data_IF_100315044176
#
_entry.id   IF_100315044176
#
_cell.length_a   1.000
_cell.length_b   1.000
_cell.length_c   1.000
_cell.angle_alpha   90.00
_cell.angle_beta   90.00
_cell.angle_gamma   90.00
#
_symmetry.space_group_name_H-M   'P 1'
#
loop_
_entity.id
_entity.type
_entity.pdbx_description
1 polymer ?
#
# COMPACT_ATOMS: atom_id res chain seq x y z
N UNK A 1 0.36 20.82 -2.97
CA UNK A 1 -0.59 21.03 -3.80
C UNK A 1 -1.81 19.78 -3.74
N UNK A 2 -1.60 18.65 -3.14
CA UNK A 2 -2.68 18.24 -2.36
C UNK A 2 -3.01 18.64 -1.10
N UNK A 3 -1.99 18.61 -0.17
CA UNK A 3 -2.29 19.15 0.97
C UNK A 3 -3.34 20.46 1.39
N UNK A 4 -2.91 21.30 0.36
CA UNK A 4 -3.58 22.38 0.26
C UNK A 4 -4.98 22.09 -0.29
N UNK A 5 -5.28 21.43 -1.03
CA UNK A 5 -6.29 21.13 -1.39
C UNK A 5 -7.56 20.31 -0.43
N UNK A 6 -7.02 19.91 0.62
CA UNK A 6 -7.48 19.17 1.83
C UNK A 6 -7.77 17.72 1.82
N UNK A 7 -6.67 17.32 1.31
CA UNK A 7 -5.68 15.43 1.50
C UNK A 7 -5.68 15.39 2.98
N UNK A 8 -6.37 14.39 3.40
CA UNK A 8 -5.75 14.14 4.96
C UNK A 8 -4.29 13.66 4.88
N UNK A 9 -4.20 12.92 4.19
CA UNK A 9 -2.73 12.77 4.27
C UNK A 9 -2.46 12.63 2.64
N UNK A 10 -0.64 12.45 1.90
CA UNK A 10 -0.38 11.92 1.20
C UNK A 10 0.98 10.87 1.49
N UNK A 11 1.22 9.70 0.14
CA UNK A 11 2.21 9.11 -0.04
C UNK A 11 3.05 9.18 -1.44
N UNK A 12 4.33 9.44 -1.22
CA UNK A 12 5.78 9.28 -2.21
C UNK A 12 5.19 8.44 -3.42
N UNK A 13 5.82 8.69 -4.52
CA UNK A 13 6.13 7.77 -5.14
C UNK A 13 6.80 6.54 -4.55
N UNK A 14 6.49 5.25 -4.99
CA UNK A 14 7.33 4.21 -4.56
C UNK A 14 8.92 4.01 -4.97
N UNK A 15 9.30 3.79 -3.70
CA UNK A 15 10.82 3.41 -3.29
C UNK A 15 11.40 2.22 -3.52
N UNK A 16 12.47 1.73 -4.12
CA UNK A 16 13.11 0.24 -4.05
C UNK A 16 13.72 0.12 -2.38
N UNK A 17 13.19 -1.19 -2.06
CA UNK A 17 13.86 -1.11 -0.73
C UNK A 17 14.96 -1.79 -0.84
N UNK A 18 14.93 -2.73 -1.85
CA UNK A 18 16.73 -3.27 -2.37
C UNK A 18 17.38 -2.20 -2.73
N UNK A 19 17.12 -0.67 -3.67
CA UNK A 19 18.04 -0.15 -4.04
C UNK A 19 18.54 0.45 -2.47
N UNK A 20 17.87 1.54 -1.51
CA UNK A 20 18.08 1.97 -0.13
C UNK A 20 18.86 0.81 0.37
N UNK A 21 18.92 -0.01 0.61
CA UNK A 21 20.02 -1.18 1.13
C UNK A 21 21.44 -1.04 0.25
N UNK A 22 21.44 -0.80 -0.70
CA UNK A 22 22.83 -0.72 -1.68
C UNK A 22 22.77 0.77 -1.52
N UNK A 23 22.59 2.03 -1.31
CA UNK A 23 22.71 2.94 -0.45
C UNK A 23 22.37 3.69 -2.37
N UNK A 24 21.88 3.34 -3.30
CA UNK A 24 21.78 4.04 -4.31
C UNK A 24 21.31 5.90 -4.21
N UNK A 25 22.67 6.58 -4.68
CA UNK A 25 21.99 8.35 -4.18
C UNK A 25 21.08 8.61 -4.70
N UNK A 26 20.58 7.86 -6.48
CA UNK A 26 19.53 8.58 -6.94
C UNK A 26 18.14 8.19 -6.24
N UNK A 27 18.63 7.17 -5.62
CA UNK A 27 16.82 6.70 -4.61
C UNK A 27 16.65 7.38 -3.86
N UNK A 28 17.15 8.21 -2.76
CA UNK A 28 17.33 8.98 -1.16
C UNK A 28 16.37 10.04 -1.74
N UNK A 29 16.31 11.03 -2.91
CA UNK A 29 15.51 12.18 -3.28
C UNK A 29 14.05 11.67 -3.26
N UNK A 30 13.55 10.34 -3.47
CA UNK A 30 12.13 9.88 -4.21
C UNK A 30 11.70 10.26 -2.85
N UNK A 31 11.97 9.92 -1.29
CA UNK A 31 11.52 9.92 -0.46
C UNK A 31 11.87 11.05 0.72
N UNK A 32 12.17 12.19 0.22
CA UNK A 32 12.17 13.58 0.54
C UNK A 32 10.57 14.00 0.91
N UNK A 33 10.40 14.45 1.95
CA UNK A 33 8.96 14.89 2.79
C UNK A 33 9.48 16.40 2.42
N UNK A 34 8.24 17.43 2.03
CA UNK A 34 7.97 18.88 2.70
C UNK A 34 7.23 19.35 4.16
N UNK A 35 7.92 20.27 4.95
CA UNK A 35 7.49 20.60 6.27
C UNK A 35 5.90 20.85 5.85
N UNK A 36 5.80 21.10 5.18
CA UNK A 36 4.06 21.57 4.63
C UNK A 36 3.01 19.68 3.72
N UNK A 37 3.91 19.05 3.61
CA UNK A 37 3.15 17.86 3.42
C UNK A 37 2.46 17.03 4.22
N UNK A 38 3.32 17.05 5.87
CA UNK A 38 3.02 16.28 6.62
C UNK A 38 1.51 16.70 7.20
N UNK A 39 0.56 15.23 7.12
CA UNK A 39 0.94 14.27 7.69
C UNK A 39 1.27 13.51 5.88
N UNK A 40 2.39 12.98 6.07
CA UNK A 40 2.83 12.25 4.73
C UNK A 40 3.28 10.55 4.90
N UNK A 41 3.67 10.07 3.92
CA UNK A 41 3.97 8.72 4.08
C UNK A 41 4.93 8.66 3.03
N UNK A 42 6.53 7.76 3.37
CA UNK A 42 6.63 6.77 2.23
C UNK A 42 6.54 5.05 1.96
N UNK A 43 5.97 5.27 0.43
CA UNK A 43 5.67 4.21 0.04
C UNK A 43 7.23 3.37 -0.56
N UNK A 44 7.41 2.32 0.11
CA UNK A 44 8.73 0.90 -0.15
C UNK A 44 7.72 0.37 -1.11
N UNK A 45 8.68 -0.32 -1.94
CA UNK A 45 8.38 -2.09 -2.83
C UNK A 45 9.65 -3.11 -2.60
N UNK A 46 9.73 -4.20 -2.41
CA UNK A 46 10.31 -5.52 -2.49
C UNK A 46 9.68 -6.64 -1.72
N UNK A 47 10.02 -7.50 -2.11
CA UNK A 47 10.16 -8.90 -1.44
C UNK A 47 11.49 -9.77 -0.98
N UNK A 48 12.41 -9.18 -0.73
CA UNK A 48 13.29 -9.64 0.02
C UNK A 48 13.14 -8.97 1.20
N UNK A 49 13.41 -9.66 2.26
CA UNK A 49 12.70 -9.87 3.70
C UNK A 49 14.21 -8.68 4.33
N UNK A 50 15.10 -9.02 4.24
CA UNK A 50 16.09 -8.23 4.84
C UNK A 50 16.46 -7.24 4.36
N UNK A 51 16.25 -6.42 2.78
CA UNK A 51 16.81 -5.54 2.42
C UNK A 51 14.70 -4.78 2.94
N UNK A 52 13.83 -5.46 3.23
CA UNK A 52 12.11 -4.50 3.54
C UNK A 52 12.58 -4.15 4.98
N UNK A 53 13.62 -4.93 5.98
CA UNK A 53 13.51 -4.38 7.12
C UNK A 53 14.57 -3.44 6.96
N UNK A 54 15.44 -3.69 6.50
CA UNK A 54 16.55 -2.27 6.54
C UNK A 54 16.15 -1.31 5.50
N UNK A 55 15.59 -1.22 4.66
CA UNK A 55 14.67 0.03 3.96
C UNK A 55 13.84 0.81 4.50
N UNK A 56 12.87 -0.04 5.21
CA UNK A 56 12.06 0.64 5.87
C UNK A 56 12.87 0.96 7.27
N UNK A 57 14.04 0.65 7.45
CA UNK A 57 14.82 1.57 9.23
C UNK A 57 15.50 2.68 8.01
N UNK A 58 15.85 2.81 7.19
CA UNK A 58 16.39 3.74 6.58
C UNK A 58 15.27 4.66 6.21
N UNK A 59 13.93 4.60 5.73
CA UNK A 59 12.81 5.41 5.53
C UNK A 59 12.85 6.12 6.98
N UNK A 60 12.57 5.61 8.48
CA UNK A 60 12.84 5.96 9.20
C UNK A 60 13.31 6.78 9.87
N UNK A 61 14.31 6.69 9.98
CA UNK A 61 15.80 7.51 10.16
C UNK A 61 16.28 8.72 9.33
N UNK A 62 15.79 8.45 7.99
CA UNK A 62 16.61 9.49 6.72
C UNK A 62 15.10 10.56 6.07
N UNK A 63 14.02 9.98 6.52
CA UNK A 63 12.99 10.68 5.98
C UNK A 63 11.67 11.36 6.92
N UNK A 64 11.77 10.35 8.29
CA UNK A 64 11.06 10.70 9.09
C UNK A 64 9.58 10.79 8.91
N UNK A 65 8.96 10.09 8.34
CA UNK A 65 7.76 9.93 7.98
C UNK A 65 6.73 9.52 8.68
N UNK A 66 5.43 10.03 8.58
CA UNK A 66 4.13 9.75 9.38
C UNK A 66 4.14 8.25 9.40
N UNK A 67 3.89 7.57 8.07
CA UNK A 67 3.62 6.93 7.58
C UNK A 67 4.64 5.93 7.53
N UNK A 68 5.01 4.46 6.69
CA UNK A 68 5.66 3.66 6.09
C UNK A 68 4.50 2.86 4.91
N UNK A 69 4.53 2.71 3.89
CA UNK A 69 3.65 2.55 3.21
C UNK A 69 4.18 1.10 2.52
N UNK A 70 3.57 -0.16 2.26
CA UNK A 70 3.61 -1.03 1.29
C UNK A 70 3.34 -0.94 0.19
N UNK A 71 3.96 -1.21 -0.91
CA UNK A 71 3.30 -1.28 -2.77
C UNK A 71 2.92 -2.81 -2.79
N UNK A 72 1.83 -3.25 -2.69
CA UNK A 72 1.61 -4.93 -2.92
C UNK A 72 0.37 -4.92 -4.27
N UNK A 73 0.56 -3.73 -5.01
CA UNK A 73 -0.21 -3.20 -6.39
C UNK A 73 -0.01 -2.94 -7.42
N UNK A 74 1.51 -2.54 -7.54
CA UNK A 74 2.02 -2.33 -8.85
C UNK A 74 1.93 -3.55 -9.52
N UNK A 75 1.43 -3.05 -10.64
CA UNK A 75 1.05 -4.04 -11.78
C UNK A 75 2.47 -4.62 -13.08
N UNK A 76 3.29 -3.10 -13.28
CA UNK A 76 4.23 -3.37 -14.13
C UNK A 76 5.14 -4.60 -14.03
N UNK A 77 5.26 -5.60 -14.85
CA UNK A 77 6.32 -6.91 -15.46
C UNK A 77 7.31 -6.47 -14.67
N UNK A 78 8.24 -5.87 -15.03
CA UNK A 78 9.89 -5.60 -14.17
C UNK A 78 9.48 -5.68 -12.59
N UNK A 79 8.34 -4.92 -11.91
CA UNK A 79 8.59 -5.19 -10.30
C UNK A 79 7.49 -6.57 -9.91
N UNK A 80 5.93 -7.08 -10.81
CA UNK A 80 5.54 -8.20 -10.86
C UNK A 80 5.91 -9.27 -10.64
N UNK A 81 7.02 -9.66 -11.69
CA UNK A 81 7.53 -10.34 -12.10
C UNK A 81 8.86 -11.04 -11.47
N UNK A 82 9.36 -10.03 -10.85
CA UNK A 82 10.00 -10.22 -9.27
C UNK A 82 9.95 -11.07 -8.80
N UNK A 83 8.62 -11.02 -8.25
CA UNK A 83 7.53 -11.12 -6.86
C UNK A 83 7.38 -9.49 -6.34
N UNK A 84 7.96 -8.54 -6.33
CA UNK A 84 7.34 -7.78 -5.96
C UNK A 84 6.32 -7.02 -6.06
N UNK A 85 5.57 -6.10 -5.41
CA UNK A 85 4.31 -5.09 -6.11
C UNK A 85 3.38 -6.50 -5.75
N UNK A 86 2.61 -6.26 -7.07
CA UNK A 86 1.42 -7.36 -6.96
C UNK A 86 1.81 -8.69 -7.07
N UNK A 87 2.86 -8.78 -7.69
CA UNK A 87 3.77 -9.76 -7.17
C UNK A 87 3.61 -10.96 -6.07
N UNK A 88 3.51 -10.28 -4.94
CA UNK A 88 3.37 -10.84 -3.19
C UNK A 88 1.68 -11.15 -3.80
N UNK A 89 0.88 -10.62 -4.31
CA UNK A 89 -0.39 -11.68 -4.14
C UNK A 89 -0.87 -12.81 -4.56
N UNK A 90 0.72 -13.88 -5.08
CA UNK A 90 0.43 -15.01 -5.65
C UNK A 90 0.78 -16.06 -4.39
N UNK A 91 1.45 -15.17 -3.56
CA UNK A 91 2.44 -15.91 -2.06
C UNK A 91 1.93 -15.09 -0.48
N UNK A 92 0.62 -15.80 -0.36
CA UNK A 92 0.37 -14.83 0.85
C UNK A 92 1.17 -14.93 2.08
N UNK A 93 1.71 -15.96 2.14
CA UNK A 93 3.10 -16.40 3.36
C UNK A 93 4.44 -14.99 3.27
N UNK A 94 4.48 -15.01 2.09
CA UNK A 94 5.40 -14.37 1.70
C UNK A 94 4.92 -12.85 2.07
N UNK A 95 3.51 -12.66 1.43
CA UNK A 95 3.44 -10.99 1.65
C UNK A 95 3.15 -11.07 2.93
N UNK A 96 2.62 -11.73 4.00
CA UNK A 96 2.89 -11.16 5.26
C UNK A 96 3.98 -11.23 6.02
N UNK A 97 5.16 -11.85 5.88
CA UNK A 97 6.22 -12.12 6.11
C UNK A 97 6.92 -11.05 5.78
N UNK A 98 6.94 -9.96 4.55
CA UNK A 98 7.36 -9.11 4.29
C UNK A 98 6.38 -7.97 4.85
N UNK A 99 5.60 -8.26 5.32
CA UNK A 99 4.72 -7.30 6.34
C UNK A 99 5.40 -7.03 7.77
N UNK A 100 5.77 -8.36 8.21
CA UNK A 100 6.30 -8.31 9.33
C UNK A 100 7.74 -7.76 9.32
N UNK A 101 8.46 -7.83 8.23
CA UNK A 101 9.53 -7.32 8.08
C UNK A 101 9.59 -6.11 8.17
N UNK A 102 8.74 -4.94 7.32
CA UNK A 102 8.77 -3.70 7.51
C UNK A 102 8.54 -3.27 8.81
N UNK A 103 7.42 -3.68 9.79
CA UNK A 103 7.11 -3.33 10.90
C UNK A 103 7.81 -2.95 11.44
N UNK A 104 8.52 -4.15 11.79
CA UNK A 104 10.55 -4.36 12.64
C UNK A 104 10.94 -3.30 12.14
N UNK A 105 11.17 -2.93 10.80
CA UNK A 105 12.13 -1.62 10.48
C UNK A 105 11.54 -0.44 10.49
N UNK A 106 10.16 0.07 10.30
CA UNK A 106 9.71 0.95 10.85
C UNK A 106 9.52 1.28 12.39
N UNK A 107 9.81 0.55 13.30
CA UNK A 107 9.48 0.86 14.93
C UNK A 107 8.13 1.22 14.89
N UNK A 108 8.27 2.15 15.53
CA UNK A 108 6.81 2.95 16.41
C UNK A 108 6.12 3.97 15.26
N UNK A 109 6.51 3.83 13.63
CA UNK A 109 5.90 4.56 12.50
C UNK A 109 5.39 3.60 12.47
N UNK A 110 3.56 3.81 12.31
CA UNK A 110 2.76 3.27 10.93
C UNK A 110 2.92 2.40 9.76
N UNK A 111 2.33 1.27 9.85
CA UNK A 111 2.74 0.69 8.29
C UNK A 111 1.61 0.90 7.95
N UNK A 112 1.22 0.88 7.01
CA UNK A 112 0.20 0.76 6.02
C UNK A 112 0.86 -0.01 4.59
N UNK A 113 -0.70 -1.16 3.88
CA UNK A 113 -0.76 -1.79 2.74
C UNK A 113 -1.02 -1.00 1.77
N UNK A 114 -0.92 -0.85 0.63
CA UNK A 114 -1.67 -0.69 -0.97
C UNK A 114 -1.59 -2.12 -1.90
N UNK A 115 -2.81 -2.60 -1.77
CA UNK A 115 -2.88 -3.69 -2.32
C UNK A 115 -3.88 -3.72 -3.57
N UNK A 116 -4.51 -4.74 -4.24
CA UNK A 116 -5.13 -5.18 -4.94
C UNK A 116 -6.15 -6.13 -4.88
N UNK A 117 -7.32 -6.69 -6.00
CA UNK A 117 -8.03 -8.10 -5.50
C UNK A 117 -7.05 -9.01 -5.01
N UNK A 118 -6.11 -9.48 -6.18
CA UNK A 118 -5.69 -10.65 -6.03
C UNK A 118 -5.23 -10.53 -7.49
N UNK A 119 -4.47 -11.40 -7.94
CA UNK A 119 -3.74 -11.58 -9.42
C UNK A 119 -4.56 -11.66 -10.55
N UNK A 120 -5.76 -12.50 -10.72
CA UNK A 120 -6.62 -12.96 -10.98
C UNK A 120 -7.89 -12.93 -10.61
N UNK A 121 -9.00 -12.80 -11.78
CA UNK A 121 -10.31 -13.61 -11.50
C UNK A 121 -10.52 -14.73 -10.72
N UNK A 122 -9.58 -15.59 -10.58
CA UNK A 122 -9.89 -16.82 -10.10
C UNK A 122 -8.87 -16.97 -8.74
N UNK A 123 -8.25 -16.23 -8.32
CA UNK A 123 -7.10 -15.83 -7.53
C UNK A 123 -7.69 -14.25 -6.96
N UNK A 124 -8.80 -14.12 -6.38
CA UNK A 124 -8.81 -13.28 -5.59
C UNK A 124 -8.52 -13.26 -4.05
N UNK A 125 -7.65 -12.74 -3.38
CA UNK A 125 -6.58 -13.06 -2.09
C UNK A 125 -7.09 -11.88 -1.01
N UNK A 126 -7.39 -10.95 -1.75
CA UNK A 126 -7.46 -9.31 -1.08
C UNK A 126 -8.12 -9.66 0.68
N UNK A 127 -8.99 -10.42 0.64
CA UNK A 127 -9.69 -10.84 2.23
C UNK A 127 -8.68 -11.61 3.00
N UNK A 128 -8.30 -12.58 3.02
CA UNK A 128 -7.52 -13.27 3.53
C UNK A 128 -6.03 -12.70 3.70
N UNK A 129 -5.89 -11.86 2.77
CA UNK A 129 -4.50 -10.77 2.71
C UNK A 129 -4.52 -10.23 3.94
N UNK A 130 -5.99 -9.43 3.97
CA UNK A 130 -5.96 -8.58 5.01
C UNK A 130 -6.13 -9.08 6.43
N UNK A 131 -6.71 -9.98 6.45
CA UNK A 131 -6.87 -10.55 7.88
C UNK A 131 -5.50 -10.97 8.36
N UNK A 132 -4.88 -11.43 7.57
CA UNK A 132 -3.29 -11.31 8.07
C UNK A 132 -3.11 -10.39 7.85
N UNK A 133 -2.61 -9.28 7.53
CA UNK A 133 -2.31 -7.94 7.89
C UNK A 133 -2.74 -7.16 9.05
N UNK A 134 -3.95 -7.25 9.31
CA UNK A 134 -4.78 -6.93 10.64
C UNK A 134 -3.75 -7.56 11.32
N UNK A 135 -3.95 -9.40 11.59
CA UNK A 135 -3.29 -9.43 12.87
C UNK A 135 -1.97 -9.28 13.07
N UNK A 136 -1.29 -8.91 12.06
CA UNK A 136 -0.01 -8.54 12.23
C UNK A 136 0.25 -7.38 13.00
N UNK A 137 -0.78 -5.95 12.98
CA UNK A 137 -0.56 -5.02 13.62
C UNK A 137 -0.16 -3.68 12.10
N UNK A 138 -0.56 -4.34 11.18
CA UNK A 138 -0.66 -3.37 10.05
C UNK A 138 -1.96 -1.86 10.46
N UNK A 139 -1.49 -0.84 10.19
CA UNK A 139 -2.21 0.37 10.63
C UNK A 139 -3.65 0.69 10.09
N UNK A 140 -3.32 0.40 8.44
CA UNK A 140 -4.73 0.77 7.68
C UNK A 140 -4.32 0.14 6.27
N UNK A 141 -5.27 -0.19 5.67
CA UNK A 141 -5.15 -0.87 4.36
C UNK A 141 -5.98 -0.21 3.15
N UNK A 142 -4.81 -0.07 2.07
CA UNK A 142 -5.63 0.81 1.04
C UNK A 142 -5.88 -0.64 -0.25
N UNK A 143 -7.02 -0.54 -0.58
CA UNK A 143 -7.92 -1.65 -1.65
C UNK A 143 -8.00 -0.93 -3.16
N UNK A 144 -7.05 -1.24 -3.90
CA UNK A 144 -7.74 -0.75 -5.42
C UNK A 144 -8.99 -2.41 -5.63
N UNK A 145 -9.72 -1.62 -6.24
CA UNK A 145 -11.14 -2.69 -6.56
C UNK A 145 -10.92 -3.64 -7.98
N UNK A 146 -9.98 -3.53 -8.60
CA UNK A 146 -9.47 -4.87 -9.22
C UNK A 146 -8.04 -5.57 -9.23
N UNK A 147 -7.82 -6.57 -10.36
CA UNK A 147 -7.03 -7.31 -9.47
C UNK A 147 -5.76 -6.72 -11.15
N UNK A 148 -4.66 -7.49 -10.27
CA UNK A 148 -3.32 -7.38 -11.33
C UNK A 148 -3.55 -7.28 -12.96
N UNK A 149 -4.55 -8.10 -13.01
CA UNK A 149 -4.62 -8.56 -14.70
C UNK A 149 -5.48 -7.53 -15.41
N UNK A 150 -6.79 -7.20 -14.26
CA UNK A 150 -7.11 -6.68 -15.27
C UNK A 150 -6.51 -5.29 -15.36
N UNK A 151 -5.81 -4.75 -14.82
CA UNK A 151 -4.99 -3.26 -14.85
C UNK A 151 -5.95 -2.29 -14.64
N UNK A 152 -6.22 -1.33 -15.91
CA UNK A 152 -7.35 -0.47 -15.79
C UNK A 152 -8.71 -0.76 -16.23
N UNK A 153 -9.20 -2.09 -17.13
CA UNK A 153 -9.92 -2.52 -17.84
C UNK A 153 -11.17 -2.74 -16.99
N UNK A 154 -12.16 -2.45 -17.74
CA UNK A 154 -13.74 -2.39 -16.80
C UNK A 154 -13.70 -2.07 -15.94
N UNK A 155 -14.64 -1.92 -14.85
CA UNK A 155 -14.65 -1.38 -13.30
C UNK A 155 -13.97 -1.89 -12.30
N UNK A 156 -13.66 -1.03 -11.22
CA UNK A 156 -13.32 -1.68 -10.02
C UNK A 156 -15.16 -1.95 -9.37
N UNK A 157 -14.35 -2.77 -8.95
CA UNK A 157 -15.11 -3.86 -8.08
C UNK A 157 -15.52 -3.40 -6.63
N UNK A 158 -16.27 -2.29 -5.98
CA UNK A 158 -16.13 -2.05 -4.81
C UNK A 158 -17.12 -3.28 -3.58
N UNK A 159 -17.74 -3.83 -3.87
CA UNK A 159 -18.11 -5.43 -3.32
C UNK A 159 -17.15 -6.00 -2.68
N UNK A 160 -16.29 -6.01 -2.74
CA UNK A 160 -14.81 -6.86 -2.61
C UNK A 160 -14.29 -5.48 -1.53
N UNK A 161 -14.34 -4.31 -1.63
CA UNK A 161 -13.77 -3.46 -0.95
C UNK A 161 -14.83 -3.64 0.60
N UNK A 162 -16.01 -3.52 0.62
CA UNK A 162 -17.12 -3.88 1.35
C UNK A 162 -16.86 -4.99 1.94
N UNK A 163 -16.74 -5.95 1.19
CA UNK A 163 -16.31 -6.96 2.11
C UNK A 163 -14.87 -7.09 3.24
N UNK A 164 -13.82 -7.05 2.64
CA UNK A 164 -12.71 -6.18 3.51
C UNK A 164 -12.81 -5.67 4.44
N UNK A 165 -13.76 -4.43 4.51
CA UNK A 165 -13.80 -3.16 5.38
C UNK A 165 -15.03 -4.05 6.41
N UNK A 166 -15.81 -4.82 6.35
CA UNK A 166 -16.78 -5.78 7.03
C UNK A 166 -15.83 -6.43 7.68
N UNK A 167 -15.26 -7.37 7.20
CA UNK A 167 -14.32 -8.11 8.44
C UNK A 167 -12.81 -7.47 8.92
N UNK A 168 -12.92 -6.10 8.99
CA UNK A 168 -11.38 -5.77 9.39
C UNK A 168 -11.69 -4.63 10.46
N UNK A 169 -10.98 -4.23 11.64
CA UNK A 169 -11.25 -3.22 13.11
C UNK A 169 -10.69 -2.57 12.13
N UNK A 170 -9.31 -2.39 11.45
CA UNK A 170 -8.68 -1.51 10.75
C UNK A 170 -8.84 -0.84 9.95
N UNK A 171 -8.75 0.46 9.53
CA UNK A 171 -9.13 1.53 8.61
C UNK A 171 -9.06 0.85 7.18
N UNK A 172 -10.00 0.98 5.97
CA UNK A 172 -10.13 0.59 4.98
C UNK A 172 -10.29 1.88 4.09
N UNK A 173 -9.03 2.20 3.19
CA UNK A 173 -8.86 2.87 2.14
C UNK A 173 -9.72 2.91 1.03
N UNK A 174 -10.99 2.63 0.39
CA UNK A 174 -10.78 2.58 -0.62
C UNK A 174 -10.35 3.15 -2.26
N UNK A 175 -10.03 2.67 -3.29
CA UNK A 175 -9.46 2.95 -4.38
C UNK A 175 -10.13 2.37 -6.03
N UNK A 176 -10.17 3.24 -6.84
CA UNK A 176 -10.35 2.62 -8.41
C UNK A 176 -11.39 3.63 -8.25
N UNK A 177 -11.92 4.08 -9.56
CA UNK A 177 -13.38 4.78 -10.25
C UNK A 177 -13.52 6.32 -9.53
N UNK A 178 -12.90 6.72 -9.11
CA UNK A 178 -13.10 8.13 -8.46
C UNK A 178 -12.96 9.06 -8.84
N UNK A 179 -13.68 10.02 -9.92
CA UNK A 179 -13.26 10.58 -11.16
C UNK A 179 -13.92 11.76 -10.53
N UNK A 180 -14.84 12.09 -9.20
CA UNK A 180 -15.32 13.39 -9.00
C UNK A 180 -15.39 13.22 -7.75
N UNK A 181 -15.86 14.41 -6.86
CA UNK A 181 -16.45 14.46 -5.49
C UNK A 181 -17.97 13.41 -5.10
N UNK A 182 -18.52 13.36 -6.25
CA UNK A 182 -19.77 12.16 -5.82
C UNK A 182 -19.31 10.84 -6.14
N UNK A 183 -18.67 10.84 -6.53
CA UNK A 183 -18.09 8.90 -7.03
C UNK A 183 -17.22 8.87 -5.23
N UNK A 184 -16.53 9.98 -4.88
CA UNK A 184 -15.83 10.09 -3.76
C UNK A 184 -17.04 9.82 -2.98
N UNK A 185 -18.18 10.49 -3.07
CA UNK A 185 -19.20 10.24 -1.82
C UNK A 185 -20.08 8.94 -1.94
N UNK A 186 -19.77 8.55 -3.15
CA UNK A 186 -20.26 7.36 -3.10
C UNK A 186 -19.25 5.56 -2.96
N UNK A 187 -18.53 5.80 -2.69
CA UNK A 187 -17.62 5.05 -2.46
C UNK A 187 -16.93 4.63 -1.54
N UNK A 188 -17.52 5.83 -0.57
CA UNK A 188 -17.39 6.05 1.19
C UNK A 188 -18.76 5.01 1.36
N UNK A 189 -19.91 6.07 1.43
CA UNK A 189 -21.25 5.46 1.48
C UNK A 189 -21.24 3.63 1.39
N UNK A 190 -21.04 3.42 -0.09
CA UNK A 190 -21.22 2.03 -0.42
C UNK A 190 -20.41 0.80 0.32
N UNK A 191 -19.56 0.92 0.20
CA UNK A 191 -18.42 0.11 0.78
C UNK A 191 -18.40 0.23 2.28
N UNK A 192 -18.39 1.46 2.94
CA UNK A 192 -18.72 1.80 3.92
C UNK A 192 -16.99 2.06 4.45
N UNK A 193 -16.27 2.40 3.18
CA UNK A 193 -14.81 2.73 3.57
C UNK A 193 -14.62 3.84 4.26
N UNK A 194 -13.13 3.99 5.20
CA UNK A 194 -12.61 5.17 5.87
C UNK A 194 -12.07 6.55 5.29
N UNK A 195 -12.16 6.16 4.19
CA UNK A 195 -11.29 6.96 3.41
C UNK A 195 -11.24 6.85 1.86
N UNK A 196 -10.86 7.62 1.24
CA UNK A 196 -11.09 7.78 -0.51
C UNK A 196 -9.72 7.81 -1.58
#
# INVERSE_FOLDING_TARGET
ICRELGAGYTITEMVSAKALCYQDQKTLPLMRLGEDEHPAGVQIFGSDLACMEEGAAIVREVAHPDIIDINMGCPVPKVANNGDGSGLLRDLDKACRVAEAVRKGAGEIPVTVKMLLGWDKGNIVCLELAQCLEDLGIAAITLHGRTKVQMYAGTANWDWIRRVKQALSIPVIANGDVFSGQDAARILRYPGADGV
#
